data_IF_733673412930
#
_entry.id   IF_733673412930
#
_cell.length_a   1.000
_cell.length_b   1.000
_cell.length_c   1.000
_cell.angle_alpha   90.00
_cell.angle_beta   90.00
_cell.angle_gamma   90.00
#
_symmetry.space_group_name_H-M   'P 1'
#
loop_
_entity.id
_entity.type
_entity.pdbx_description
1 polymer ?
#
# COMPACT_ATOMS: atom_id res chain seq x y z
N UNK A 1 -7.32 28.26 11.37
CA UNK A 1 -7.31 26.84 11.66
C UNK A 1 -6.55 26.61 13.09
N UNK A 2 -7.11 25.74 13.79
CA UNK A 2 -6.96 25.00 15.06
C UNK A 2 -6.48 23.66 14.92
N UNK A 3 -5.65 23.67 15.91
CA UNK A 3 -5.18 21.66 15.78
C UNK A 3 -5.70 21.53 16.72
N UNK A 4 -5.94 20.11 16.68
CA UNK A 4 -6.67 18.99 17.89
C UNK A 4 -5.45 19.11 19.04
N UNK A 5 -5.74 19.31 20.06
CA UNK A 5 -4.88 18.47 21.06
C UNK A 5 -4.60 17.01 21.21
N UNK A 6 -3.53 16.41 21.53
CA UNK A 6 -3.28 15.08 22.09
C UNK A 6 -4.43 14.31 23.07
N UNK A 7 -4.34 13.36 22.55
CA UNK A 7 -5.17 12.21 23.67
C UNK A 7 -6.88 13.04 24.23
N UNK A 8 -7.39 13.87 23.54
CA UNK A 8 -8.39 14.95 23.75
C UNK A 8 -9.98 14.24 22.90
N UNK A 9 -10.63 14.01 24.06
CA UNK A 9 -12.02 13.67 23.39
C UNK A 9 -12.74 14.59 22.40
N UNK A 10 -13.33 14.76 21.27
CA UNK A 10 -13.89 15.79 20.29
C UNK A 10 -14.83 14.78 20.17
N UNK A 11 -16.38 15.90 19.98
CA UNK A 11 -17.67 15.25 19.43
C UNK A 11 -17.52 16.26 17.99
N UNK A 12 -17.88 15.48 16.94
CA UNK A 12 -17.61 16.21 15.86
C UNK A 12 -20.15 16.26 15.81
N UNK A 13 -20.52 17.03 15.58
CA UNK A 13 -21.75 17.39 15.60
C UNK A 13 -22.52 18.22 14.74
N UNK A 14 -23.51 17.14 13.62
CA UNK A 14 -24.29 17.68 13.34
C UNK A 14 -26.33 18.45 13.66
N UNK A 15 -26.36 19.60 13.37
CA UNK A 15 -27.34 20.15 14.11
C UNK A 15 -28.32 19.47 13.41
N UNK A 16 -29.25 19.57 14.31
CA UNK A 16 -30.70 19.09 13.81
C UNK A 16 -31.38 20.62 12.68
N UNK A 17 -31.83 20.24 12.06
CA UNK A 17 -32.90 21.08 10.63
C UNK A 17 -31.52 21.79 9.28
N UNK A 18 -30.96 20.22 9.64
CA UNK A 18 -29.93 20.43 7.99
C UNK A 18 -30.55 19.41 7.31
N UNK A 19 -30.82 20.45 6.20
CA UNK A 19 -31.66 19.09 5.00
C UNK A 19 -31.13 19.36 3.80
N UNK A 20 -31.30 17.87 3.27
CA UNK A 20 -30.67 17.39 1.75
C UNK A 20 -31.38 18.42 0.81
N UNK A 21 -30.83 18.18 -0.53
CA UNK A 21 -31.13 18.89 -1.96
C UNK A 21 -33.32 18.63 -2.37
N UNK A 22 -33.47 17.32 -2.05
CA UNK A 22 -35.15 17.00 -1.87
C UNK A 22 -36.35 17.59 -0.37
N UNK A 23 -35.12 18.23 0.55
CA UNK A 23 -35.80 18.87 1.99
C UNK A 23 -36.08 18.11 3.02
N UNK A 24 -35.47 16.84 2.79
CA UNK A 24 -35.44 16.41 3.77
C UNK A 24 -34.65 16.64 5.10
N UNK A 25 -35.32 17.02 6.05
CA UNK A 25 -34.91 17.50 7.55
C UNK A 25 -34.28 16.45 8.13
N UNK A 26 -32.96 16.94 8.88
CA UNK A 26 -32.33 15.89 10.09
C UNK A 26 -33.26 16.64 10.53
N UNK A 27 -34.11 16.00 11.50
CA UNK A 27 -34.80 16.36 13.06
C UNK A 27 -33.97 15.94 14.37
N UNK A 28 -33.40 15.39 14.56
CA UNK A 28 -32.10 15.27 15.54
C UNK A 28 -30.49 14.91 15.07
N UNK A 29 -30.26 16.15 16.09
CA UNK A 29 -28.88 16.24 15.58
C UNK A 29 -27.77 15.15 16.09
N UNK A 30 -27.14 14.75 14.82
CA UNK A 30 -26.21 13.63 15.32
C UNK A 30 -24.98 14.18 15.97
N UNK A 31 -24.52 13.56 16.82
CA UNK A 31 -23.16 13.41 17.33
C UNK A 31 -21.99 12.13 17.18
N UNK A 32 -20.82 12.45 16.70
CA UNK A 32 -20.07 11.48 16.90
C UNK A 32 -18.85 11.79 17.39
N UNK A 33 -17.85 10.98 18.49
CA UNK A 33 -16.75 11.04 18.76
C UNK A 33 -15.91 10.42 18.86
N UNK A 34 -14.63 11.05 18.82
CA UNK A 34 -13.31 10.25 18.85
C UNK A 34 -12.14 10.91 19.62
N UNK A 35 -11.19 10.38 20.17
CA UNK A 35 -10.15 10.93 20.45
C UNK A 35 -9.01 10.84 19.37
N UNK A 36 -7.84 12.25 19.75
CA UNK A 36 -6.83 12.23 19.15
C UNK A 36 -5.56 11.31 19.70
N UNK A 37 -4.50 10.66 19.14
CA UNK A 37 -3.66 9.92 19.36
C UNK A 37 -2.63 10.78 20.49
N UNK A 38 -1.81 9.45 20.76
CA UNK A 38 -0.48 10.28 21.99
C UNK A 38 0.40 11.47 21.16
N UNK A 39 0.44 11.04 19.99
CA UNK A 39 1.14 12.54 19.23
C UNK A 39 0.97 12.68 17.75
N UNK A 40 0.88 13.62 17.41
CA UNK A 40 0.93 13.52 15.60
C UNK A 40 1.71 12.70 15.29
N UNK A 41 1.20 12.17 14.16
CA UNK A 41 1.80 11.29 13.56
C UNK A 41 2.68 11.64 12.12
N UNK A 42 3.41 11.58 12.13
CA UNK A 42 4.53 12.52 10.63
C UNK A 42 5.51 11.86 10.35
N UNK A 43 5.30 9.99 10.15
CA UNK A 43 6.27 9.25 9.75
C UNK A 43 5.52 8.34 9.00
N UNK A 44 5.83 8.20 7.45
CA UNK A 44 5.00 7.38 6.52
C UNK A 44 5.71 5.42 6.57
N UNK A 45 4.57 4.93 5.77
CA UNK A 45 4.57 3.48 6.12
C UNK A 45 6.10 3.02 5.43
N UNK A 46 7.04 2.22 5.71
CA UNK A 46 8.58 1.85 5.35
C UNK A 46 8.22 0.37 5.66
N UNK A 47 9.09 0.28 4.01
CA UNK A 47 9.12 -1.28 3.77
C UNK A 47 10.16 -2.10 4.77
N UNK A 48 9.46 -2.75 5.65
CA UNK A 48 10.13 -3.72 6.42
C UNK A 48 10.86 -4.80 6.06
N UNK A 49 10.49 -5.89 5.41
CA UNK A 49 10.23 -6.87 4.54
C UNK A 49 10.08 -7.49 3.20
N UNK A 50 10.46 -8.07 2.74
CA UNK A 50 9.94 -8.77 1.21
C UNK A 50 10.25 -9.87 0.94
N UNK A 51 9.31 -10.51 0.15
CA UNK A 51 9.51 -11.84 -0.14
C UNK A 51 9.28 -11.72 -2.22
N UNK A 52 10.32 -11.98 -2.74
CA UNK A 52 11.76 -12.36 -2.79
C UNK A 52 12.68 -11.06 -1.99
N UNK A 53 13.72 -11.96 -0.89
CA UNK A 53 14.53 -10.77 -0.60
C UNK A 53 15.06 -9.97 -1.89
N UNK A 54 15.67 -9.04 -1.29
CA UNK A 54 16.72 -8.55 -2.30
C UNK A 54 18.18 -9.46 -3.08
N UNK A 55 18.54 -9.10 -3.89
CA UNK A 55 19.30 -9.89 -4.89
C UNK A 55 18.96 -11.26 -5.21
N UNK A 56 17.24 -12.30 -4.14
CA UNK A 56 17.30 -13.44 -4.43
C UNK A 56 16.89 -13.93 -5.58
N UNK A 57 17.94 -14.92 -6.24
CA UNK A 57 17.52 -15.76 -7.36
C UNK A 57 17.06 -17.37 -6.80
N UNK A 58 16.40 -17.81 -8.13
CA UNK A 58 15.56 -19.26 -8.42
C UNK A 58 14.14 -18.80 -7.96
N UNK A 59 13.59 -17.04 -8.54
CA UNK A 59 12.46 -17.58 -8.11
C UNK A 59 11.38 -17.59 -9.48
N UNK A 60 10.38 -18.86 -8.51
CA UNK A 60 9.09 -18.89 -9.97
C UNK A 60 9.20 -17.76 -10.81
N UNK A 61 9.00 -18.26 -12.32
CA UNK A 61 8.51 -17.21 -12.91
C UNK A 61 7.00 -16.96 -12.87
N UNK A 62 6.17 -17.84 -11.94
CA UNK A 62 4.55 -16.97 -11.48
C UNK A 62 4.75 -16.66 -10.15
N UNK A 63 5.71 -15.88 -9.77
CA UNK A 63 6.00 -15.72 -8.09
C UNK A 63 4.67 -14.90 -7.46
N UNK A 64 4.40 -14.98 -6.73
CA UNK A 64 3.61 -13.88 -5.51
C UNK A 64 4.54 -13.34 -4.56
N UNK A 65 4.80 -12.28 -5.08
CA UNK A 65 5.49 -11.18 -4.79
C UNK A 65 5.27 -10.89 -3.27
N UNK A 66 5.44 -10.53 -1.91
CA UNK A 66 4.78 -9.68 -0.67
C UNK A 66 5.96 -8.67 0.04
N UNK A 67 5.39 -7.65 -0.12
CA UNK A 67 5.82 -6.97 0.45
C UNK A 67 5.22 -6.37 2.28
N UNK A 68 6.04 -6.24 3.01
CA UNK A 68 5.81 -6.13 4.68
C UNK A 68 6.04 -4.83 4.56
N UNK A 69 5.24 -3.59 5.74
CA UNK A 69 5.36 -2.54 6.11
C UNK A 69 6.01 -2.67 7.92
N UNK A 70 6.33 -1.75 8.08
CA UNK A 70 6.16 -1.74 9.77
C UNK A 70 4.68 -0.65 10.42
N UNK A 71 4.08 0.06 9.14
CA UNK A 71 2.47 0.74 9.16
C UNK A 71 2.18 0.12 8.65
N UNK A 72 0.52 0.15 8.96
CA UNK A 72 -0.42 0.40 7.89
C UNK A 72 -1.06 1.07 7.30
N UNK A 73 -0.74 0.81 6.17
CA UNK A 73 -1.13 2.03 5.01
C UNK A 73 -2.60 1.81 4.94
N UNK A 74 -3.06 2.96 4.31
CA UNK A 74 -5.04 3.30 3.88
C UNK A 74 -5.16 2.65 2.10
N UNK A 75 -5.66 1.60 2.67
CA UNK A 75 -5.89 1.18 1.23
C UNK A 75 -6.28 1.73 0.12
N UNK A 76 -7.16 3.07 0.54
CA UNK A 76 -7.26 3.95 -0.86
C UNK A 76 -6.58 4.81 -1.47
N UNK A 77 -5.25 4.83 -1.15
CA UNK A 77 -3.67 4.89 -1.78
C UNK A 77 -2.92 4.35 -1.96
N UNK A 78 -3.16 2.68 -2.18
CA UNK A 78 -2.22 1.95 -2.80
C UNK A 78 -2.11 1.77 -4.18
N UNK A 79 -3.43 2.20 -4.75
CA UNK A 79 -3.20 2.59 -6.30
C UNK A 79 -2.08 3.00 -7.12
N UNK A 80 -1.28 2.41 -8.02
CA UNK A 80 -0.21 2.04 -8.67
C UNK A 80 1.24 2.41 -7.99
N UNK A 81 1.09 1.74 -6.27
CA UNK A 81 1.90 2.09 -5.23
C UNK A 81 3.27 1.18 -5.35
N UNK A 82 3.14 0.32 -6.84
CA UNK A 82 4.42 -0.53 -7.19
C UNK A 82 4.54 -0.79 -8.77
N UNK A 83 5.46 -0.91 -8.78
CA UNK A 83 5.96 -1.17 -9.92
C UNK A 83 6.96 -2.67 -10.42
N UNK A 84 6.71 -3.18 -11.39
CA UNK A 84 7.78 -4.33 -11.90
C UNK A 84 8.45 -3.72 -12.98
N UNK A 85 10.27 -3.52 -12.73
CA UNK A 85 10.66 -3.25 -13.96
C UNK A 85 11.70 -4.93 -14.30
N UNK A 86 11.49 -4.39 -15.70
CA UNK A 86 12.32 -6.50 -16.32
C UNK A 86 13.51 -5.82 -16.96
N UNK A 87 15.25 -5.93 -16.60
CA UNK A 87 16.40 -5.45 -17.25
C UNK A 87 16.53 -6.13 -18.49
N UNK A 88 15.88 -7.20 -19.03
CA UNK A 88 15.83 -7.23 -19.90
C UNK A 88 15.66 -6.67 -21.53
N UNK A 89 14.27 -6.79 -21.33
CA UNK A 89 13.27 -5.70 -22.17
C UNK A 89 13.59 -4.29 -21.85
N UNK A 90 13.87 -3.74 -20.61
CA UNK A 90 14.28 -2.21 -20.36
C UNK A 90 12.58 -1.52 -19.76
N UNK A 91 11.76 -2.31 -19.87
CA UNK A 91 10.60 -1.97 -19.48
C UNK A 91 9.74 -2.70 -18.17
N UNK A 92 8.31 -1.74 -18.30
CA UNK A 92 7.74 -2.17 -17.09
C UNK A 92 6.74 -3.08 -17.18
N UNK A 93 6.61 -4.41 -16.50
CA UNK A 93 5.54 -5.10 -16.65
C UNK A 93 4.16 -4.47 -15.84
N UNK A 94 3.16 -5.06 -16.07
CA UNK A 94 1.64 -4.76 -15.48
C UNK A 94 1.58 -5.65 -14.25
N UNK A 95 1.21 -5.30 -12.99
CA UNK A 95 0.96 -5.55 -11.88
C UNK A 95 0.09 -5.20 -11.08
N UNK A 96 -1.26 -6.79 -10.27
CA UNK A 96 -2.17 -6.20 -9.28
C UNK A 96 -1.44 -6.17 -8.01
N UNK A 97 -2.22 -5.34 -7.29
CA UNK A 97 -2.07 -5.57 -6.00
C UNK A 97 -2.88 -5.90 -5.14
N UNK A 98 -3.23 -6.51 -3.85
CA UNK A 98 -4.28 -6.78 -2.66
C UNK A 98 -3.04 -6.43 -1.40
N UNK A 99 -3.79 -5.67 -0.65
CA UNK A 99 -3.56 -5.20 0.81
C UNK A 99 -4.72 -6.58 1.53
N UNK A 100 -3.64 -6.73 2.82
CA UNK A 100 -3.87 -7.52 3.71
C UNK A 100 -5.33 -6.70 4.49
N UNK A 101 -5.74 -7.04 5.16
CA UNK A 101 -6.94 -6.78 6.32
C UNK A 101 -6.34 -5.90 7.49
N UNK A 102 -5.45 -6.32 8.00
CA UNK A 102 -4.47 -5.65 8.84
C UNK A 102 -3.69 -4.59 8.03
N UNK A 103 -3.30 -4.19 6.98
CA UNK A 103 -2.95 -3.37 6.14
C UNK A 103 -1.31 -3.11 6.06
N UNK A 104 -0.96 -4.10 6.28
CA UNK A 104 0.64 -4.21 6.81
C UNK A 104 1.25 -5.19 5.25
N UNK A 105 0.55 -6.12 4.88
CA UNK A 105 1.29 -7.06 3.77
C UNK A 105 0.33 -6.60 2.52
N UNK A 106 1.50 -6.10 1.25
CA UNK A 106 0.65 -5.86 0.42
C UNK A 106 1.24 -6.94 -0.99
N UNK A 107 0.54 -7.85 -1.34
CA UNK A 107 0.60 -8.76 -1.85
C UNK A 107 0.97 -8.23 -3.43
N UNK A 108 1.88 -8.68 -4.03
CA UNK A 108 1.85 -7.95 -5.91
C UNK A 108 1.96 -9.39 -6.60
N UNK A 109 0.96 -8.92 -7.36
CA UNK A 109 1.00 -10.54 -8.81
C UNK A 109 1.61 -9.86 -10.16
N UNK A 110 2.72 -10.01 -10.85
CA UNK A 110 2.50 -10.05 -11.85
C UNK A 110 1.14 -10.55 -12.84
N UNK A 111 0.89 -9.44 -13.33
CA UNK A 111 -0.20 -10.09 -14.74
C UNK A 111 -0.03 -10.65 -15.81
N UNK A 112 0.92 -11.15 -16.31
CA UNK A 112 2.02 -12.12 -17.00
C UNK A 112 2.90 -13.02 -16.52
N UNK A 113 3.15 -14.51 -17.00
CA UNK A 113 4.28 -14.99 -16.11
C UNK A 113 5.47 -14.31 -16.55
N UNK A 114 6.77 -14.09 -16.24
CA UNK A 114 7.82 -13.70 -15.99
C UNK A 114 8.62 -14.71 -16.52
N UNK A 115 9.56 -13.77 -17.74
CA UNK A 115 10.49 -14.72 -18.43
C UNK A 115 11.73 -15.22 -17.89
N UNK A 116 11.85 -16.63 -18.19
CA UNK A 116 13.06 -17.17 -17.13
C UNK A 116 14.50 -16.29 -17.15
N UNK A 117 15.26 -17.16 -16.07
CA UNK A 117 16.78 -16.18 -16.32
C UNK A 117 16.97 -14.32 -16.24
N UNK A 118 15.66 -14.15 -15.13
CA UNK A 118 15.53 -12.87 -16.10
C UNK A 118 15.62 -12.21 -14.58
N UNK A 119 16.41 -10.73 -14.65
CA UNK A 119 17.05 -9.91 -13.19
C UNK A 119 15.35 -9.22 -13.62
N UNK A 120 15.03 -8.85 -12.26
CA UNK A 120 13.59 -7.67 -12.33
C UNK A 120 13.94 -6.80 -11.09
N UNK A 121 13.55 -5.91 -11.16
CA UNK A 121 13.03 -4.86 -9.69
C UNK A 121 12.05 -4.81 -9.34
N UNK A 122 11.65 -4.71 -8.15
CA UNK A 122 10.36 -4.32 -7.82
C UNK A 122 10.52 -3.13 -7.30
N UNK A 123 9.23 -1.98 -7.19
CA UNK A 123 9.54 -0.46 -6.84
C UNK A 123 8.94 -0.24 -5.72
N UNK A 124 8.93 0.32 -4.82
CA UNK A 124 7.69 1.09 -4.07
C UNK A 124 7.89 2.42 -4.73
N UNK A 125 6.99 3.22 -5.14
CA UNK A 125 7.30 4.47 -5.39
C UNK A 125 6.80 5.21 -3.95
N UNK A 126 7.76 6.11 -3.89
CA UNK A 126 7.34 7.29 -2.40
C UNK A 126 6.62 8.02 -3.37
N UNK A 127 5.88 8.62 -2.21
CA UNK A 127 5.06 9.45 -2.33
C UNK A 127 3.52 8.82 -2.50
N UNK A 128 3.22 7.95 -2.00
CA UNK A 128 1.86 6.75 -2.10
C UNK A 128 1.83 6.24 -1.47
N UNK A 129 0.96 5.54 -1.06
CA UNK A 129 0.59 4.26 0.15
C UNK A 129 0.53 5.34 1.71
N UNK A 130 -0.42 5.99 1.76
CA UNK A 130 0.30 6.74 2.84
C UNK A 130 -0.08 5.93 4.19
N UNK A 131 -0.24 6.08 4.98
CA UNK A 131 -1.12 5.84 6.27
C UNK A 131 -2.45 6.44 6.91
N UNK A 132 -3.27 6.70 7.80
CA UNK A 132 -4.47 6.69 8.11
C UNK A 132 -4.20 8.33 8.42
N UNK A 133 -3.28 8.58 8.77
CA UNK A 133 -2.92 10.21 9.27
C UNK A 133 -2.18 10.92 7.84
N UNK A 134 -2.22 10.54 6.79
CA UNK A 134 -2.08 10.63 5.12
C UNK A 134 -0.17 11.06 4.78
N UNK A 135 0.43 10.42 5.81
CA UNK A 135 1.83 10.29 5.89
C UNK A 135 2.41 9.91 4.73
N UNK A 136 2.70 9.09 3.54
CA UNK A 136 3.11 8.86 2.31
C UNK A 136 4.32 7.94 2.71
N UNK A 137 4.69 6.90 2.14
CA UNK A 137 5.68 5.54 2.02
C UNK A 137 7.04 6.17 1.24
N UNK A 138 7.87 5.94 1.65
CA UNK A 138 9.58 6.32 1.12
C UNK A 138 9.52 5.63 -0.21
N UNK A 139 10.66 5.98 -1.09
CA UNK A 139 10.96 4.77 -2.00
C UNK A 139 11.81 3.69 -1.86
N UNK A 140 11.78 2.79 -1.97
CA UNK A 140 12.36 1.44 -2.18
C UNK A 140 12.39 0.38 -3.05
N UNK A 141 13.38 -0.31 -2.95
CA UNK A 141 13.02 -1.03 -4.07
C UNK A 141 13.75 -2.95 -3.64
N UNK A 142 13.78 -3.54 -4.52
CA UNK A 142 13.87 -5.16 -4.17
C UNK A 142 14.42 -5.78 -5.55
N UNK A 143 15.80 -6.49 -5.87
CA UNK A 143 15.78 -6.75 -7.31
C UNK A 143 16.13 -8.33 -7.00
N UNK A 144 15.09 -9.09 -7.77
CA UNK A 144 15.22 -10.66 -7.67
C UNK A 144 15.46 -11.19 -9.17
N UNK A 145 15.91 -12.42 -9.41
CA UNK A 145 16.06 -13.21 -10.58
C UNK A 145 14.98 -14.67 -10.43
N UNK A 146 14.56 -14.59 -12.12
CA UNK A 146 13.63 -15.96 -11.72
C UNK A 146 14.90 -17.53 -12.36
N UNK A 147 13.99 -18.45 -12.02
CA UNK A 147 14.59 -19.70 -12.07
C UNK A 147 15.12 -19.53 -13.67
N UNK A 148 16.03 -20.26 -13.89
CA UNK A 148 15.78 -21.18 -15.19
C UNK A 148 14.87 -22.07 -15.34
N UNK A 149 14.63 -22.26 -16.57
CA UNK A 149 13.65 -23.26 -17.24
C UNK A 149 14.01 -24.23 -17.02
N UNK A 150 12.84 -25.44 -16.48
CA UNK A 150 13.53 -26.60 -16.41
C UNK A 150 14.49 -27.40 -17.99
N UNK A 151 15.32 -27.92 -17.89
CA UNK A 151 16.08 -28.47 -18.93
C UNK A 151 15.33 -29.67 -19.17
N UNK A 152 14.53 -29.55 -20.18
CA UNK A 152 14.09 -30.79 -20.68
C UNK A 152 14.51 -31.91 -20.73
N UNK A 153 14.48 -32.81 -19.30
CA UNK A 153 15.06 -34.21 -19.04
C UNK A 153 14.73 -35.47 -20.57
N UNK A 154 16.00 -35.29 -21.21
CA UNK A 154 15.90 -35.96 -22.55
C UNK A 154 16.06 -37.60 -22.22
#
# INVERSE_FOLDING_TARGET
KTLLQQNEGYDVRVAAGVSDMARNVLETAVVRSFVTGDEPDFVGPRLSASNPTDEQAGISTSPLLVLTFDERLDETTTDNMVDLYNYTSGGYLPVSTSLSVDGTILTVSPVNVLPESTRFRLRVLGGRGADVSGNTSGWSYIDFTTTAGALGGN
#
